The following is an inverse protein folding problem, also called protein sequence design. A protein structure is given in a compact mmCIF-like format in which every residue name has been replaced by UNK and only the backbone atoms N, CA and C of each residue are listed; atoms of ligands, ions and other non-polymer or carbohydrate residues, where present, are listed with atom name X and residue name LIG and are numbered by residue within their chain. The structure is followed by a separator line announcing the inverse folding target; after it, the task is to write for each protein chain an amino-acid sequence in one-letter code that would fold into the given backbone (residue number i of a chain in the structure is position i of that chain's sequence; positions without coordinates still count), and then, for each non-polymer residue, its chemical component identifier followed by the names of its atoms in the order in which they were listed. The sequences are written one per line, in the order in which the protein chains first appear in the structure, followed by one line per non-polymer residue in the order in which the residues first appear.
data_IF_414268458513
#
_entry.id   IF_414268458513
#
_cell.length_a   1.000
_cell.length_b   1.000
_cell.length_c   1.000
_cell.angle_alpha   90.00
_cell.angle_beta   90.00
_cell.angle_gamma   90.00
#
_symmetry.space_group_name_H-M   'P 1'
#
loop_
_entity.id
_entity.type
_entity.pdbx_description
1 polymer ?
#
# COMPACT_ATOMS: atom_id res chain seq x y z
N UNK A 1 39.79 15.68 57.65
CA UNK A 1 39.89 14.21 57.55
C UNK A 1 38.18 13.81 57.10
N UNK A 2 38.09 13.64 55.90
CA UNK A 2 36.49 13.32 55.42
C UNK A 2 35.60 13.90 55.37
N UNK A 3 34.54 14.58 54.48
CA UNK A 3 33.51 13.81 54.31
C UNK A 3 32.26 13.28 54.32
N UNK A 4 30.60 13.39 54.12
CA UNK A 4 30.60 13.98 52.80
C UNK A 4 29.21 14.09 53.39
N UNK A 5 28.36 15.35 51.89
CA UNK A 5 27.05 15.75 51.68
C UNK A 5 26.00 14.61 51.28
N UNK A 6 25.02 14.62 50.86
CA UNK A 6 24.13 14.48 49.76
C UNK A 6 22.55 14.39 50.17
N UNK A 7 21.97 15.20 49.51
CA UNK A 7 20.77 14.97 49.59
C UNK A 7 19.91 14.61 47.89
N UNK A 8 19.35 13.39 48.09
CA UNK A 8 18.28 12.91 46.93
C UNK A 8 17.39 14.04 46.24
N UNK A 9 17.88 14.41 44.89
CA UNK A 9 16.14 15.27 44.47
C UNK A 9 15.86 14.13 43.20
N UNK A 10 14.46 13.98 43.66
CA UNK A 10 13.65 13.31 42.30
C UNK A 10 12.23 13.92 42.36
N UNK A 11 12.08 15.50 41.79
CA UNK A 11 11.58 15.87 41.10
C UNK A 11 10.32 15.86 40.12
N UNK A 12 9.02 15.47 39.96
CA UNK A 12 8.15 14.95 39.00
C UNK A 12 7.61 16.06 38.59
N UNK A 13 7.84 16.51 37.59
CA UNK A 13 7.04 17.82 36.58
C UNK A 13 6.21 17.67 35.67
N UNK A 14 5.06 17.21 36.17
CA UNK A 14 3.74 17.08 35.44
C UNK A 14 3.49 18.73 34.72
N UNK A 15 3.40 18.95 33.29
CA UNK A 15 2.15 20.30 33.11
C UNK A 15 1.57 19.75 31.96
N UNK A 16 0.58 20.19 32.36
CA UNK A 16 -1.14 20.37 31.16
C UNK A 16 -0.78 21.46 30.36
N UNK A 17 -1.73 21.48 29.72
CA UNK A 17 -1.92 22.26 28.42
C UNK A 17 -2.67 23.57 29.25
N UNK A 18 -2.56 24.91 28.91
CA UNK A 18 -3.42 25.83 28.79
C UNK A 18 -3.33 26.53 27.02
N UNK A 19 -4.48 27.03 27.03
CA UNK A 19 -4.56 27.72 26.34
C UNK A 19 -3.97 29.53 25.68
N UNK A 20 -4.07 29.94 24.40
CA UNK A 20 -3.89 31.29 24.59
C UNK A 20 -2.54 31.94 23.84
N UNK A 21 -2.36 32.81 22.85
CA UNK A 21 -1.68 33.62 21.82
C UNK A 21 -0.11 33.07 21.70
N UNK A 22 -0.44 32.11 20.25
CA UNK A 22 1.16 32.09 19.45
C UNK A 22 1.51 33.28 19.18
N UNK A 23 2.45 33.96 19.09
CA UNK A 23 3.70 34.71 18.94
C UNK A 23 5.36 34.75 19.83
N UNK A 24 4.89 34.54 20.81
CA UNK A 24 6.07 34.87 21.63
C UNK A 24 7.03 33.44 22.20
N UNK A 25 6.39 32.44 21.98
CA UNK A 25 7.16 31.24 22.15
C UNK A 25 7.98 30.48 21.17
N UNK A 26 8.49 30.93 20.24
CA UNK A 26 9.49 30.35 19.28
C UNK A 26 10.88 30.27 20.22
N UNK A 27 11.47 31.54 20.33
CA UNK A 27 12.77 31.29 21.24
C UNK A 27 12.95 30.59 22.28
N UNK A 28 11.96 30.57 23.14
CA UNK A 28 11.92 30.09 24.30
C UNK A 28 12.46 27.93 23.79
N UNK A 29 11.52 27.61 23.26
CA UNK A 29 11.48 26.37 22.63
C UNK A 29 12.84 25.92 22.36
N UNK A 30 13.59 26.37 21.33
CA UNK A 30 14.64 26.30 20.91
C UNK A 30 15.63 26.28 21.83
N UNK A 31 15.65 27.76 22.40
CA UNK A 31 16.56 27.24 23.97
C UNK A 31 17.01 26.27 24.51
N UNK A 32 15.77 25.76 24.64
CA UNK A 32 15.16 24.76 25.54
C UNK A 32 16.00 23.34 25.22
N UNK A 33 15.47 23.15 24.05
CA UNK A 33 15.85 21.95 22.86
C UNK A 33 17.57 21.97 22.97
N UNK A 34 18.29 22.95 22.58
CA UNK A 34 19.65 22.79 22.60
C UNK A 34 20.04 22.52 23.82
N UNK A 35 19.37 23.43 25.09
CA UNK A 35 20.15 23.00 26.65
C UNK A 35 19.77 21.45 26.89
N UNK A 36 18.68 20.55 26.21
CA UNK A 36 18.37 19.22 26.68
C UNK A 36 19.65 18.43 25.54
N UNK A 37 19.79 18.79 24.26
CA UNK A 37 21.31 17.99 23.38
C UNK A 37 22.28 18.09 24.34
N UNK A 38 22.80 19.44 25.44
CA UNK A 38 24.05 19.08 25.78
C UNK A 38 23.85 18.82 26.66
N UNK A 39 23.07 18.10 27.58
CA UNK A 39 22.53 17.40 28.81
C UNK A 39 22.68 15.86 29.32
N UNK A 40 21.94 15.76 27.55
CA UNK A 40 21.86 13.88 27.53
C UNK A 40 22.27 13.43 26.27
N UNK A 41 22.82 14.36 25.43
CA UNK A 41 23.33 13.52 23.99
C UNK A 41 22.01 13.74 23.28
N UNK A 42 22.27 13.90 21.64
CA UNK A 42 21.23 13.85 20.70
C UNK A 42 20.51 12.27 20.45
N UNK A 43 21.17 11.70 21.05
CA UNK A 43 20.26 10.17 20.51
C UNK A 43 19.22 9.74 22.28
N UNK A 44 19.80 10.21 23.29
CA UNK A 44 19.15 10.63 24.21
C UNK A 44 17.65 11.56 24.30
N UNK A 45 18.26 12.55 23.45
CA UNK A 45 16.84 13.68 23.13
C UNK A 45 16.08 12.95 22.36
N UNK A 46 16.44 12.57 21.23
CA UNK A 46 15.64 11.87 20.66
C UNK A 46 15.08 10.59 20.38
N UNK A 47 14.93 9.44 21.81
CA UNK A 47 14.46 8.78 22.13
C UNK A 47 14.55 7.66 20.95
N UNK A 48 15.76 7.64 20.78
CA UNK A 48 15.84 6.37 19.33
C UNK A 48 16.26 5.11 20.17
N UNK A 49 15.45 3.62 19.70
CA UNK A 49 15.53 2.62 19.44
C UNK A 49 16.58 1.97 18.51
N UNK A 50 16.21 2.14 17.31
CA UNK A 50 17.09 1.78 16.28
C UNK A 50 16.99 2.50 15.15
N UNK A 51 17.77 2.45 14.44
CA UNK A 51 18.28 3.02 13.50
C UNK A 51 19.35 2.27 11.85
N UNK A 52 18.31 2.40 11.20
CA UNK A 52 18.85 1.22 9.57
C UNK A 52 18.49 2.07 8.62
N UNK A 53 20.30 1.84 7.72
CA UNK A 53 20.77 2.40 6.47
C UNK A 53 20.97 1.49 5.42
N UNK A 54 19.84 1.19 4.02
CA UNK A 54 20.20 0.22 3.66
C UNK A 54 20.24 1.36 2.19
N UNK A 55 20.72 0.53 1.21
CA UNK A 55 21.22 0.92 -0.36
C UNK A 55 20.91 0.11 -1.30
N UNK A 56 19.19 -0.22 -1.22
CA UNK A 56 18.36 -1.42 -2.15
C UNK A 56 19.17 -1.51 -3.80
N UNK A 57 19.70 -0.45 -4.54
CA UNK A 57 20.39 -0.20 -5.56
C UNK A 57 20.65 0.93 -5.82
N UNK A 58 21.48 1.61 -7.35
CA UNK A 58 22.10 2.65 -6.91
C UNK A 58 21.61 3.53 -7.03
N UNK A 59 22.11 4.88 -6.36
CA UNK A 59 21.49 5.66 -6.12
C UNK A 59 19.81 5.97 -5.86
N UNK A 60 19.59 4.94 -4.94
CA UNK A 60 18.46 4.60 -3.78
C UNK A 60 19.18 4.95 -2.87
N UNK A 61 18.66 5.20 -1.46
CA UNK A 61 19.30 5.12 0.10
C UNK A 61 17.97 5.27 0.77
N UNK A 62 17.59 4.14 1.74
CA UNK A 62 16.39 4.31 2.45
C UNK A 62 17.56 4.36 4.06
N UNK A 63 16.67 5.28 4.94
CA UNK A 63 17.37 5.63 5.97
C UNK A 63 15.98 5.06 6.62
N UNK A 64 15.90 4.51 8.03
CA UNK A 64 14.54 4.16 9.12
C UNK A 64 15.01 4.44 10.37
N UNK A 65 14.41 5.00 11.51
CA UNK A 65 14.54 5.12 12.82
C UNK A 65 13.10 4.63 13.24
N UNK A 66 13.52 4.07 14.27
CA UNK A 66 12.42 4.00 15.53
C UNK A 66 12.29 4.50 16.72
N UNK A 67 11.43 4.84 17.33
CA UNK A 67 11.07 5.57 18.48
C UNK A 67 11.10 4.96 20.10
N UNK A 68 11.52 4.92 21.11
CA UNK A 68 11.11 4.29 22.53
C UNK A 68 11.58 5.05 23.39
N UNK A 69 10.21 5.48 23.89
CA UNK A 69 8.73 5.49 23.73
C UNK A 69 8.73 6.22 22.22
N UNK A 70 7.47 6.32 21.51
CA UNK A 70 6.27 6.97 20.68
C UNK A 70 6.54 8.08 20.75
N UNK A 71 6.67 9.22 19.39
CA UNK A 71 6.92 10.76 20.05
C UNK A 71 5.63 10.94 19.21
N UNK A 72 5.00 11.72 19.75
CA UNK A 72 3.34 12.49 18.98
C UNK A 72 3.78 13.54 18.00
N UNK A 73 2.96 13.48 17.15
CA UNK A 73 2.77 14.32 15.66
C UNK A 73 2.96 16.01 16.39
N UNK A 74 2.50 16.17 16.80
CA UNK A 74 2.19 17.49 18.09
C UNK A 74 4.32 17.76 17.63
N UNK A 75 5.01 16.90 18.27
CA UNK A 75 6.64 17.54 18.41
C UNK A 75 7.17 17.66 17.35
N UNK A 76 6.61 18.40 16.25
CA UNK A 76 7.11 18.66 14.72
C UNK A 76 8.84 19.18 15.19
N UNK A 77 8.75 20.08 15.86
CA UNK A 77 10.42 20.20 16.14
C UNK A 77 11.48 19.63 16.78
N UNK A 78 11.04 17.99 17.03
CA UNK A 78 11.94 17.07 17.33
C UNK A 78 12.02 16.04 16.15
N UNK A 79 10.57 15.71 15.49
CA UNK A 79 10.49 15.14 14.74
C UNK A 79 11.58 16.03 13.30
N UNK A 80 11.32 17.36 12.88
CA UNK A 80 12.18 18.00 11.93
C UNK A 80 13.54 17.97 12.45
N UNK A 81 13.95 17.86 14.17
CA UNK A 81 15.45 17.45 14.14
C UNK A 81 15.83 16.38 14.07
N UNK A 82 15.08 15.28 14.30
CA UNK A 82 15.37 13.95 13.79
C UNK A 82 15.33 13.34 12.48
N UNK A 83 14.66 14.16 11.36
CA UNK A 83 14.95 14.22 9.90
C UNK A 83 16.21 14.23 9.63
N UNK A 84 16.44 15.92 10.21
CA UNK A 84 17.62 16.82 9.81
C UNK A 84 18.75 15.53 10.80
N UNK A 85 18.73 15.25 11.40
CA UNK A 85 20.33 14.24 12.11
C UNK A 85 20.29 13.08 11.20
N UNK A 86 19.25 11.99 10.32
CA UNK A 86 19.32 11.30 9.59
C UNK A 86 20.28 11.72 8.16
N UNK A 87 19.51 12.95 7.68
CA UNK A 87 20.86 13.65 6.70
C UNK A 87 21.98 14.05 6.76
N UNK A 88 22.46 14.53 8.03
CA UNK A 88 23.29 14.94 7.98
C UNK A 88 24.62 13.65 8.14
N UNK A 89 23.45 12.49 8.92
CA UNK A 89 24.70 11.11 9.18
C UNK A 89 24.59 10.24 7.85
N UNK A 90 23.52 10.41 7.00
CA UNK A 90 23.57 9.30 5.67
C UNK A 90 23.35 9.75 4.62
N UNK A 91 22.94 11.00 4.48
CA UNK A 91 22.58 11.71 3.00
C UNK A 91 23.63 12.84 2.48
N UNK A 92 24.11 13.85 3.66
CA UNK A 92 24.90 14.85 3.07
C UNK A 92 25.67 13.96 2.88
N UNK A 93 26.67 14.42 1.88
CA UNK A 93 28.29 14.01 1.16
C UNK A 93 28.55 15.31 0.13
N UNK A 94 30.11 15.71 0.06
CA UNK A 94 30.61 16.29 -0.60
C UNK A 94 30.41 15.82 -1.90
N UNK A 95 30.14 14.82 -2.31
CA UNK A 95 30.02 14.14 -3.85
C UNK A 95 28.91 14.02 -4.08
N UNK A 96 27.90 14.97 -3.34
CA UNK A 96 26.47 14.62 -3.93
C UNK A 96 26.07 15.84 -5.14
N UNK A 97 26.18 15.60 -6.76
CA UNK A 97 25.42 16.31 -7.32
C UNK A 97 24.42 16.63 -7.55
N UNK A 98 23.65 15.92 -7.46
CA UNK A 98 21.77 15.75 -7.14
C UNK A 98 21.41 15.04 -6.57
N UNK A 99 20.82 15.23 -5.50
CA UNK A 99 19.86 14.10 -4.21
C UNK A 99 18.30 14.98 -4.27
N UNK A 100 17.30 13.98 -4.10
CA UNK A 100 16.17 14.71 -3.74
C UNK A 100 15.49 13.47 -2.72
N UNK A 101 14.87 13.74 -1.64
CA UNK A 101 13.96 12.97 -0.36
C UNK A 101 12.50 12.87 -0.70
N UNK A 102 12.07 12.05 -0.08
CA UNK A 102 10.74 11.85 0.33
C UNK A 102 10.42 11.83 2.05
N UNK A 103 10.06 12.41 3.03
CA UNK A 103 9.83 12.12 4.30
C UNK A 103 8.52 10.50 4.28
N UNK A 104 8.53 10.03 5.76
CA UNK A 104 7.56 8.59 5.83
C UNK A 104 7.51 8.88 7.27
N UNK A 105 6.47 8.46 7.59
CA UNK A 105 6.26 8.37 8.99
C UNK A 105 5.91 6.94 9.38
N UNK A 106 5.92 6.18 10.30
CA UNK A 106 5.37 5.01 10.74
C UNK A 106 4.60 5.01 11.77
N UNK A 107 3.33 4.62 11.82
CA UNK A 107 2.21 5.43 12.83
C UNK A 107 1.83 3.96 13.38
N UNK A 108 1.63 4.11 14.81
CA UNK A 108 1.16 3.03 15.47
C UNK A 108 -0.70 3.16 15.41
N UNK A 109 -1.25 2.49 14.59
CA UNK A 109 -2.71 2.37 15.13
C UNK A 109 -3.01 1.56 16.67
N UNK A 110 -4.52 2.11 17.28
CA UNK A 110 -5.16 1.12 17.94
C UNK A 110 -4.61 -0.41 18.31
N UNK A 111 -5.01 -1.13 17.35
CA UNK A 111 -4.90 -2.57 16.78
C UNK A 111 -3.52 -2.78 17.18
N UNK A 112 -2.33 -2.15 17.14
CA UNK A 112 -1.04 -2.66 17.82
C UNK A 112 -0.50 -2.96 16.48
N UNK A 113 -0.77 -2.72 14.90
CA UNK A 113 -0.06 -2.68 14.07
C UNK A 113 0.92 -1.52 13.32
N UNK A 114 2.13 -1.29 13.14
CA UNK A 114 2.59 -0.07 12.14
C UNK A 114 2.19 -0.16 10.65
N UNK A 115 1.54 1.30 10.58
CA UNK A 115 1.09 2.12 9.38
C UNK A 115 2.04 2.80 9.01
N UNK A 116 3.03 2.31 7.63
CA UNK A 116 3.93 3.60 7.20
C UNK A 116 3.54 4.43 5.44
N UNK A 117 3.69 5.37 5.61
CA UNK A 117 2.88 5.94 4.58
C UNK A 117 4.07 7.55 4.41
N UNK A 118 4.27 8.42 2.91
CA UNK A 118 5.30 9.15 2.62
C UNK A 118 4.24 10.18 3.01
N UNK A 119 4.98 11.33 3.89
CA UNK A 119 4.86 12.87 4.00
C UNK A 119 5.15 13.42 2.61
N UNK A 120 4.07 13.79 2.45
CA UNK A 120 3.95 14.86 1.12
C UNK A 120 4.93 14.82 -0.17
N UNK A 121 5.34 15.78 -1.02
CA UNK A 121 6.04 15.65 -1.69
C UNK A 121 7.44 15.56 -1.48
N UNK A 122 8.63 15.36 -2.49
CA UNK A 122 9.88 14.94 -2.57
C UNK A 122 10.30 16.37 -2.14
N UNK A 123 11.72 16.64 -1.41
CA UNK A 123 12.12 17.64 -1.23
C UNK A 123 13.66 17.74 -1.91
N UNK A 124 14.06 18.63 -2.59
CA UNK A 124 15.26 18.90 -3.23
C UNK A 124 15.93 19.26 -2.25
N UNK A 125 17.35 18.46 -1.91
CA UNK A 125 18.97 19.14 -1.92
C UNK A 125 19.77 19.48 -2.55
N UNK A 126 19.32 20.31 -3.85
CA UNK A 126 19.57 21.03 -4.56
C UNK A 126 18.87 22.44 -5.37
N UNK A 127 18.98 23.53 -6.10
CA UNK A 127 18.54 24.23 -6.07
C UNK A 127 18.05 23.70 -7.95
N UNK A 128 17.48 24.64 -8.58
CA UNK A 128 17.39 24.48 -9.97
C UNK A 128 18.64 24.57 -11.01
N UNK A 129 19.77 25.15 -10.04
CA UNK A 129 21.13 25.21 -10.77
C UNK A 129 21.84 23.71 -10.62
N UNK A 130 21.62 23.04 -9.57
CA UNK A 130 21.92 22.05 -9.30
C UNK A 130 23.14 22.45 -7.92
N UNK A 131 23.34 23.65 -7.22
CA UNK A 131 24.32 23.78 -6.21
C UNK A 131 23.00 23.43 -5.10
N UNK A 132 23.85 23.12 -4.13
CA UNK A 132 23.03 22.39 -2.50
C UNK A 132 22.41 23.80 -2.04
N UNK A 133 21.34 23.10 -1.60
CA UNK A 133 20.32 23.91 -0.91
C UNK A 133 20.71 24.20 0.57
N UNK A 134 21.13 25.50 1.44
CA UNK A 134 21.24 25.61 2.76
C UNK A 134 20.58 24.40 3.38
N UNK A 135 21.28 23.67 4.53
CA UNK A 135 20.82 22.97 5.35
C UNK A 135 19.43 23.57 6.60
N UNK A 136 19.75 24.91 6.60
CA UNK A 136 18.64 25.64 7.10
C UNK A 136 17.52 26.19 6.11
N UNK A 137 17.61 25.90 4.75
CA UNK A 137 16.25 26.06 3.95
C UNK A 137 15.86 24.95 3.48
N UNK A 138 16.50 23.51 3.87
CA UNK A 138 15.79 22.14 3.86
C UNK A 138 15.17 21.87 5.11
N UNK A 139 15.82 22.37 6.37
CA UNK A 139 15.16 22.56 7.85
C UNK A 139 13.65 23.39 7.84
N UNK A 140 13.83 24.19 7.15
CA UNK A 140 12.50 24.93 6.81
C UNK A 140 11.22 24.13 6.45
N UNK A 141 11.51 23.39 5.17
CA UNK A 141 10.82 23.03 4.26
C UNK A 141 10.23 21.35 5.13
N UNK A 142 11.37 21.06 5.73
CA UNK A 142 10.86 19.99 6.99
C UNK A 142 9.98 20.09 7.51
N UNK A 143 10.40 21.20 8.72
CA UNK A 143 9.58 22.05 9.65
C UNK A 143 8.24 22.27 9.05
N UNK A 144 8.05 22.81 7.78
CA UNK A 144 6.49 22.95 7.37
C UNK A 144 5.84 21.76 7.17
N UNK A 145 6.50 20.74 6.64
CA UNK A 145 5.25 19.59 6.30
C UNK A 145 5.36 18.97 7.44
N UNK A 146 5.93 18.81 8.49
CA UNK A 146 5.81 18.29 9.94
C UNK A 146 4.64 18.89 10.71
N UNK A 147 4.40 20.35 10.37
CA UNK A 147 3.56 21.22 11.27
C UNK A 147 2.31 20.93 10.74
N UNK A 148 1.95 20.99 9.05
CA UNK A 148 0.70 20.27 8.70
C UNK A 148 0.54 19.33 8.77
N UNK A 149 1.51 18.41 8.81
CA UNK A 149 1.15 17.03 9.43
C UNK A 149 0.50 16.87 11.09
N UNK A 150 1.24 17.38 11.99
CA UNK A 150 0.89 17.49 13.16
C UNK A 150 -0.48 18.62 13.50
N UNK A 151 -0.85 18.78 12.62
CA UNK A 151 -2.40 19.46 12.34
C UNK A 151 -3.13 18.43 12.32
N UNK A 152 -3.35 17.30 11.03
CA UNK A 152 -3.89 16.11 10.18
C UNK A 152 -4.08 15.33 11.62
N UNK A 153 -3.17 15.55 12.42
CA UNK A 153 -2.48 14.04 13.57
C UNK A 153 -2.44 14.36 15.10
N UNK A 154 -2.84 15.44 15.11
CA UNK A 154 -2.63 15.68 16.83
C UNK A 154 -2.28 14.96 17.87
N UNK A 155 -3.31 14.36 18.13
CA UNK A 155 -3.49 12.69 19.09
C UNK A 155 -3.09 11.73 18.71
N UNK A 156 -1.87 11.54 17.39
CA UNK A 156 -1.86 10.21 17.32
C UNK A 156 -0.20 10.50 17.28
N UNK A 157 0.32 9.19 17.61
CA UNK A 157 1.72 8.66 17.73
C UNK A 157 2.38 8.27 16.81
N UNK A 158 3.65 8.64 16.42
CA UNK A 158 4.80 7.88 15.56
C UNK A 158 5.55 6.79 16.42
N UNK A 159 5.92 5.37 15.77
CA UNK A 159 6.56 4.46 16.00
C UNK A 159 8.05 5.08 15.11
N UNK A 160 7.97 5.82 14.79
CA UNK A 160 9.38 5.69 13.46
C UNK A 160 8.87 6.89 12.15
N UNK A 161 10.50 6.94 11.62
CA UNK A 161 10.52 7.65 10.55
C UNK A 161 10.92 6.97 9.56
N UNK A 162 11.22 7.39 8.19
CA UNK A 162 11.99 6.97 7.03
C UNK A 162 12.06 7.95 6.23
N UNK A 163 13.17 8.24 5.44
CA UNK A 163 13.65 8.78 4.39
C UNK A 163 13.85 7.67 3.13
N UNK A 164 13.64 8.17 2.06
CA UNK A 164 13.95 7.95 1.04
C UNK A 164 14.85 8.50 -0.11
N UNK A 165 15.96 8.49 -0.31
CA UNK A 165 17.24 9.71 -1.13
C UNK A 165 17.08 9.12 -2.22
N UNK A 166 17.02 9.97 -2.90
CA UNK A 166 17.28 9.56 -4.55
C UNK A 166 18.71 10.65 -5.30
N UNK A 167 19.31 10.03 -5.50
CA UNK A 167 20.82 10.60 -6.13
C UNK A 167 20.83 10.52 -7.19
N UNK A 168 21.39 11.70 -8.28
CA UNK A 168 22.20 11.10 -9.54
C UNK A 168 23.62 10.65 -9.41
N UNK A 169 24.36 9.90 -9.68
CA UNK A 169 25.79 9.45 -9.61
C UNK A 169 25.77 8.25 -8.55
N UNK A 170 27.37 8.08 -8.28
CA UNK A 170 27.94 6.94 -7.54
C UNK A 170 27.89 7.89 -5.81
N UNK A 171 27.21 6.77 -5.34
CA UNK A 171 27.89 6.96 -3.53
C UNK A 171 28.83 6.35 -3.34
N UNK A 172 30.19 6.99 -3.00
CA UNK A 172 31.60 6.64 -2.46
C UNK A 172 30.71 6.34 -0.66
N UNK A 173 31.24 4.99 -0.46
CA UNK A 173 30.92 4.42 0.57
C UNK A 173 32.46 5.20 1.54
N UNK A 174 31.51 6.62 2.17
CA UNK A 174 32.46 7.31 3.25
C UNK A 174 31.79 6.51 4.63
N UNK A 175 32.59 6.61 5.91
CA UNK A 175 32.33 6.49 7.27
C UNK A 175 31.55 7.84 7.84
N UNK A 176 30.14 6.96 8.35
CA UNK A 176 29.15 8.11 8.44
C UNK A 176 29.79 9.02 9.94
N UNK A 177 29.41 10.14 9.56
CA UNK A 177 29.88 11.50 10.58
C UNK A 177 29.91 10.57 11.60
N UNK A 178 30.80 11.39 13.30
CA UNK A 178 30.54 10.82 14.38
C UNK A 178 29.25 11.65 15.10
N UNK A 179 28.89 11.06 15.90
CA UNK A 179 27.90 11.59 16.68
C UNK A 179 27.76 13.11 17.15
N UNK A 180 29.31 13.89 17.66
CA UNK A 180 29.89 14.91 18.19
C UNK A 180 29.60 15.62 16.78
N UNK A 181 30.13 15.26 15.91
CA UNK A 181 30.48 16.59 14.50
C UNK A 181 28.57 16.27 14.32
N UNK A 182 27.67 15.69 14.06
CA UNK A 182 26.51 15.26 14.01
C UNK A 182 25.72 16.32 14.52
N UNK A 183 26.06 16.66 16.38
CA UNK A 183 25.53 17.57 16.82
C UNK A 183 25.67 18.91 17.21
N UNK A 184 27.22 19.12 15.99
CA UNK A 184 27.76 20.28 16.24
C UNK A 184 26.42 21.09 15.46
N UNK A 185 26.90 20.18 13.86
CA UNK A 185 25.82 20.67 12.77
C UNK A 185 24.64 20.91 12.96
N UNK A 186 24.21 20.14 13.91
CA UNK A 186 22.40 20.38 14.06
C UNK A 186 22.30 21.67 15.39
N UNK A 187 23.49 22.15 16.14
CA UNK A 187 23.45 23.39 17.06
C UNK A 187 23.68 24.27 15.92
N UNK A 188 24.59 24.37 15.33
CA UNK A 188 24.56 25.20 14.26
C UNK A 188 23.22 25.79 13.66
N UNK A 189 22.21 24.39 13.13
CA UNK A 189 21.12 24.99 12.53
C UNK A 189 20.05 25.64 13.53
N UNK A 190 20.11 24.99 14.68
CA UNK A 190 19.45 25.68 15.80
C UNK A 190 19.90 27.01 16.12
N UNK A 191 21.04 27.38 16.56
CA UNK A 191 21.31 28.72 16.25
C UNK A 191 21.46 29.99 15.26
N UNK A 192 21.16 29.51 13.91
CA UNK A 192 21.28 30.43 12.87
C UNK A 192 20.21 31.06 12.83
N UNK A 193 18.93 30.71 13.83
CA UNK A 193 17.97 31.31 13.33
C UNK A 193 16.79 30.80 12.27
N UNK A 194 16.78 29.59 12.00
CA UNK A 194 15.89 30.00 10.71
C UNK A 194 15.11 30.58 10.27
N UNK A 195 15.07 31.14 9.60
CA UNK A 195 13.83 32.31 8.69
C UNK A 195 14.13 32.43 7.37
N UNK A 196 14.13 30.76 6.80
CA UNK A 196 14.47 30.93 4.98
C UNK A 196 12.82 30.23 4.76
N UNK A 197 12.16 31.72 4.63
CA UNK A 197 11.17 31.69 4.10
C UNK A 197 10.85 31.82 2.58
N UNK A 198 11.38 30.17 1.81
CA UNK A 198 11.53 29.37 0.67
C UNK A 198 10.18 29.09 0.18
N UNK A 199 9.59 29.68 -1.12
CA UNK A 199 8.56 29.13 -1.07
C UNK A 199 8.84 27.96 -1.80
N UNK A 200 7.54 26.34 -1.61
CA UNK A 200 8.58 25.22 -2.18
C UNK A 200 8.91 25.15 -3.69
N UNK A 201 10.42 24.80 -3.74
CA UNK A 201 11.62 24.83 -5.36
C UNK A 201 10.84 23.58 -5.75
N UNK A 202 10.68 23.77 -7.32
CA UNK A 202 10.16 23.01 -8.33
C UNK A 202 10.80 21.61 -8.35
N UNK A 203 10.75 20.97 -7.82
CA UNK A 203 11.61 19.63 -7.76
C UNK A 203 12.33 19.30 -9.50
N UNK A 204 13.25 19.07 -9.64
CA UNK A 204 13.74 18.59 -11.12
C UNK A 204 13.40 17.10 -11.01
N UNK A 205 12.92 16.77 -11.98
CA UNK A 205 12.80 15.08 -12.62
C UNK A 205 14.34 14.83 -12.65
N UNK A 206 14.49 13.80 -11.74
CA UNK A 206 15.76 12.86 -11.76
C UNK A 206 16.30 12.70 -13.26
N UNK A 207 17.61 13.04 -14.40
CA UNK A 207 18.00 12.47 -15.17
C UNK A 207 17.78 11.58 -15.08
N UNK A 208 17.04 10.68 -15.82
CA UNK A 208 16.50 9.10 -16.17
C UNK A 208 17.86 8.28 -16.04
N UNK A 209 18.18 7.70 -15.41
CA UNK A 209 19.54 6.60 -15.29
C UNK A 209 19.07 6.26 -16.87
N UNK A 210 20.20 5.81 -17.37
CA UNK A 210 19.61 4.87 -18.74
C UNK A 210 19.58 3.71 -17.88
N UNK A 211 18.15 3.37 -17.87
CA UNK A 211 17.80 1.87 -17.16
C UNK A 211 18.77 1.46 -19.07
N UNK A 212 19.34 0.70 -18.67
CA UNK A 212 19.84 -0.22 -19.88
C UNK A 212 18.25 -1.24 -20.25
N UNK A 213 17.42 -0.90 -20.32
CA UNK A 213 16.20 -0.77 -21.00
C UNK A 213 16.50 -1.37 -22.64
N UNK A 214 16.45 -2.46 -23.02
CA UNK A 214 16.99 -2.55 -24.13
C UNK A 214 16.48 -1.38 -25.13
N UNK A 215 17.13 -0.56 -25.78
CA UNK A 215 16.27 0.50 -26.91
C UNK A 215 15.20 -0.40 -27.67
N UNK A 216 15.11 -1.48 -28.09
CA UNK A 216 14.11 -2.35 -27.94
C UNK A 216 13.03 -3.54 -27.04
N UNK A 217 12.06 -3.68 -27.57
CA UNK A 217 11.53 -4.60 -26.81
C UNK A 217 11.97 -5.79 -27.04
N UNK A 218 12.25 -6.09 -25.87
CA UNK A 218 13.34 -7.58 -26.09
C UNK A 218 12.27 -8.71 -26.31
N UNK A 219 13.33 -9.65 -27.38
CA UNK A 219 12.24 -10.93 -27.77
C UNK A 219 11.67 -11.98 -26.38
N UNK A 220 10.34 -11.97 -26.41
CA UNK A 220 9.83 -12.59 -25.31
C UNK A 220 10.69 -13.71 -25.51
N UNK A 221 11.44 -14.45 -24.21
CA UNK A 221 11.82 -15.41 -23.87
C UNK A 221 10.71 -16.28 -23.66
N UNK A 222 10.96 -17.81 -23.71
CA UNK A 222 9.61 -18.49 -23.29
C UNK A 222 10.11 -18.80 -22.15
N UNK A 223 8.85 -18.37 -21.00
CA UNK A 223 9.11 -18.83 -19.66
C UNK A 223 8.39 -19.74 -19.25
N UNK A 224 7.48 -20.98 -20.15
CA UNK A 224 6.86 -21.74 -19.61
C UNK A 224 7.21 -23.17 -20.72
N UNK A 225 7.27 -24.20 -20.35
CA UNK A 225 7.12 -25.48 -20.83
C UNK A 225 5.62 -26.18 -21.32
N UNK A 226 4.37 -25.73 -20.26
CA UNK A 226 3.18 -25.93 -20.81
C UNK A 226 2.51 -24.67 -19.95
N UNK A 227 1.20 -24.72 -20.67
CA UNK A 227 0.32 -23.70 -20.74
C UNK A 227 -0.13 -23.72 -19.06
N UNK A 228 -0.69 -22.94 -17.95
CA UNK A 228 -0.74 -23.18 -16.61
C UNK A 228 -2.40 -23.35 -16.61
N UNK A 229 -2.95 -24.45 -16.22
CA UNK A 229 -4.27 -23.91 -16.00
C UNK A 229 -4.51 -23.12 -14.97
N UNK A 230 -5.98 -22.45 -15.32
CA UNK A 230 -6.74 -21.52 -14.35
C UNK A 230 -8.10 -21.73 -14.67
N UNK A 231 -8.26 -20.99 -13.67
CA UNK A 231 -10.36 -20.89 -12.84
C UNK A 231 -10.99 -19.69 -13.95
N UNK A 232 -12.31 -20.32 -14.16
CA UNK A 232 -13.24 -18.61 -13.79
C UNK A 232 -14.11 -18.79 -13.43
N UNK A 233 -14.47 -17.23 -12.94
CA UNK A 233 -15.35 -17.44 -12.04
C UNK A 233 -16.51 -16.10 -12.18
N UNK A 234 -17.49 -16.00 -12.06
CA UNK A 234 -18.53 -14.88 -12.05
C UNK A 234 -19.69 -14.34 -10.81
N UNK A 235 -20.27 -13.59 -10.94
CA UNK A 235 -21.10 -13.42 -9.51
C UNK A 235 -22.23 -12.63 -10.16
N UNK A 236 -23.34 -12.61 -9.93
CA UNK A 236 -24.71 -12.01 -9.69
C UNK A 236 -25.11 -11.39 -8.55
N UNK A 237 -25.89 -10.11 -8.55
CA UNK A 237 -25.90 -9.33 -7.67
C UNK A 237 -27.63 -8.98 -7.74
N UNK A 238 -28.18 -8.29 -6.89
CA UNK A 238 -29.32 -8.26 -6.75
C UNK A 238 -29.10 -6.39 -6.38
N UNK A 239 -30.40 -5.36 -6.42
CA UNK A 239 -29.98 -4.16 -4.99
C UNK A 239 -31.13 -4.33 -4.19
N UNK A 240 -30.23 -4.21 -2.80
CA UNK A 240 -31.25 -4.60 -1.83
C UNK A 240 -30.86 -2.92 -0.85
N UNK A 241 -31.63 -1.97 -0.75
CA UNK A 241 -31.36 -0.36 -0.28
C UNK A 241 -30.27 0.38 -1.11
N UNK A 242 -30.46 -0.15 -2.77
CA UNK A 242 -29.34 0.75 -2.97
C UNK A 242 -27.96 0.20 -2.86
N UNK A 243 -27.88 -1.21 -2.35
CA UNK A 243 -26.55 -1.76 -1.98
C UNK A 243 -27.00 -3.01 -3.27
N UNK A 244 -25.42 -3.34 -3.86
CA UNK A 244 -25.42 -4.02 -4.49
C UNK A 244 -25.38 -5.40 -3.27
N UNK A 245 -25.90 -6.71 -3.69
CA UNK A 245 -26.13 -8.06 -2.49
C UNK A 245 -25.63 -9.07 -3.38
N UNK A 246 -25.18 -10.32 -3.63
CA UNK A 246 -24.24 -11.36 -4.16
C UNK A 246 -25.98 -12.08 -4.08
N UNK A 247 -26.74 -12.39 -5.24
CA UNK A 247 -27.64 -13.58 -4.73
C UNK A 247 -27.14 -14.89 -6.02
N UNK A 248 -26.36 -15.53 -6.68
CA UNK A 248 -25.52 -16.25 -6.94
C UNK A 248 -24.50 -16.05 -7.68
N UNK A 249 -23.49 -17.18 -6.98
CA UNK A 249 -21.84 -17.15 -7.78
C UNK A 249 -21.85 -18.16 -8.00
N UNK A 250 -20.67 -18.55 -9.43
CA UNK A 250 -20.20 -19.74 -9.79
C UNK A 250 -18.38 -19.41 -10.37
N UNK A 251 -17.98 -20.97 -10.41
CA UNK A 251 -17.23 -21.46 -11.25
C UNK A 251 -16.68 -22.25 -11.85
N UNK A 252 -15.55 -21.97 -13.11
CA UNK A 252 -14.86 -23.36 -13.40
C UNK A 252 -13.68 -23.49 -13.71
N UNK A 253 -13.62 -24.73 -13.61
CA UNK A 253 -12.15 -24.88 -13.63
C UNK A 253 -11.60 -25.45 -14.94
N UNK A 254 -10.83 -24.87 -15.83
CA UNK A 254 -10.74 -24.93 -17.22
C UNK A 254 -10.36 -25.61 -17.06
N UNK A 255 -10.84 -26.88 -18.29
CA UNK A 255 -10.71 -28.27 -18.48
C UNK A 255 -11.89 -29.54 -17.95
N UNK A 256 -12.36 -28.97 -16.80
CA UNK A 256 -13.15 -29.77 -15.95
C UNK A 256 -14.50 -29.68 -17.24
N UNK A 257 -15.69 -30.69 -16.96
CA UNK A 257 -16.37 -30.55 -17.32
C UNK A 257 -18.08 -29.69 -16.78
N UNK A 258 -17.98 -29.40 -15.69
CA UNK A 258 -19.12 -28.74 -14.91
C UNK A 258 -18.64 -27.57 -14.65
N UNK A 259 -19.48 -26.82 -14.36
CA UNK A 259 -19.83 -25.76 -13.47
C UNK A 259 -20.42 -25.69 -12.07
N UNK A 260 -19.78 -25.06 -11.28
CA UNK A 260 -19.74 -25.26 -9.95
C UNK A 260 -20.68 -23.78 -9.57
N UNK A 261 -22.04 -23.88 -9.36
CA UNK A 261 -22.93 -22.33 -9.32
C UNK A 261 -23.76 -22.96 -7.18
N UNK A 262 -23.55 -21.67 -7.04
CA UNK A 262 -24.27 -21.46 -5.26
C UNK A 262 -25.03 -20.29 -5.86
N UNK A 263 -26.69 -20.66 -4.89
CA UNK A 263 -27.53 -19.94 -4.93
C UNK A 263 -28.29 -19.21 -3.81
N UNK A 264 -28.47 -18.28 -3.89
CA UNK A 264 -28.83 -17.74 -2.50
C UNK A 264 -30.18 -18.48 -1.65
N UNK A 265 -30.73 -18.59 -2.90
CA UNK A 265 -32.29 -19.08 -2.54
C UNK A 265 -31.96 -20.47 -2.15
N UNK A 266 -31.35 -21.77 -2.07
CA UNK A 266 -30.84 -22.85 -1.98
C UNK A 266 -30.63 -23.01 -0.43
N UNK A 267 -30.55 -21.66 0.35
CA UNK A 267 -30.83 -21.91 1.37
C UNK A 267 -32.18 -20.74 2.68
N UNK A 268 -32.84 -20.64 1.50
CA UNK A 268 -33.73 -20.45 2.18
C UNK A 268 -34.96 -20.70 2.99
N UNK A 269 -35.04 -22.41 3.48
CA UNK A 269 -35.60 -23.28 4.25
C UNK A 269 -34.90 -22.76 5.68
N UNK A 270 -34.05 -22.64 5.99
CA UNK A 270 -33.20 -22.59 7.20
C UNK A 270 -32.46 -21.00 7.44
N UNK A 271 -32.41 -20.25 6.35
CA UNK A 271 -31.67 -18.59 7.12
C UNK A 271 -32.73 -17.93 6.01
N UNK A 272 -33.48 -17.58 6.98
CA UNK A 272 -35.02 -16.51 6.58
C UNK A 272 -34.42 -15.43 5.38
N UNK A 273 -33.29 -14.42 6.44
CA UNK A 273 -33.00 -13.61 5.60
C UNK A 273 -31.84 -13.52 4.43
N UNK A 274 -32.27 -12.37 3.74
CA UNK A 274 -31.54 -12.38 2.14
C UNK A 274 -29.85 -12.74 2.64
N UNK A 275 -29.38 -11.70 3.28
CA UNK A 275 -28.15 -10.88 3.68
C UNK A 275 -27.54 -12.22 3.89
N UNK A 276 -27.97 -13.32 4.74
CA UNK A 276 -27.53 -14.14 5.71
C UNK A 276 -27.31 -15.18 4.62
N UNK A 277 -28.42 -15.30 3.80
CA UNK A 277 -28.24 -16.67 2.54
C UNK A 277 -27.28 -15.84 1.76
N UNK A 278 -27.04 -14.97 1.45
CA UNK A 278 -25.94 -14.39 0.39
C UNK A 278 -24.67 -14.74 1.14
N UNK A 279 -24.46 -13.76 2.45
CA UNK A 279 -23.26 -14.31 2.88
C UNK A 279 -22.90 -15.72 3.20
N UNK A 280 -23.53 -16.79 3.74
CA UNK A 280 -23.28 -18.26 3.58
C UNK A 280 -23.09 -18.90 1.95
N UNK A 281 -24.26 -18.27 1.30
CA UNK A 281 -23.82 -18.63 -0.18
C UNK A 281 -22.15 -18.49 -0.54
N UNK A 282 -21.34 -17.19 -0.23
CA UNK A 282 -20.21 -16.86 -0.47
C UNK A 282 -18.87 -17.75 0.03
N UNK A 283 -19.32 -18.25 1.57
CA UNK A 283 -18.62 -18.88 2.49
C UNK A 283 -18.67 -19.92 1.83
N UNK A 284 -19.48 -20.43 1.34
CA UNK A 284 -19.77 -21.94 0.69
C UNK A 284 -18.96 -22.22 -0.99
N UNK A 285 -18.80 -20.82 -1.38
CA UNK A 285 -18.32 -20.81 -2.72
C UNK A 285 -16.79 -20.36 -2.27
N UNK A 286 -16.27 -19.70 -1.92
CA UNK A 286 -14.76 -19.56 -1.21
C UNK A 286 -14.04 -20.82 -0.90
N UNK A 287 -14.89 -21.50 0.13
CA UNK A 287 -14.28 -22.75 0.63
C UNK A 287 -14.24 -23.78 -0.11
N UNK A 288 -15.36 -24.01 -1.40
CA UNK A 288 -14.91 -24.82 -2.24
C UNK A 288 -14.12 -24.27 -3.50
N UNK A 289 -13.87 -23.23 -3.86
CA UNK A 289 -13.00 -22.65 -4.90
C UNK A 289 -11.65 -22.98 -4.23
N UNK A 290 -11.22 -22.80 -3.05
CA UNK A 290 -10.30 -22.94 -2.43
C UNK A 290 -10.06 -24.51 -2.51
N UNK A 291 -10.60 -25.51 -2.20
CA UNK A 291 -10.30 -26.84 -2.42
C UNK A 291 -10.13 -27.10 -4.18
N UNK A 292 -10.99 -26.58 -4.45
CA UNK A 292 -10.77 -27.06 -6.12
C UNK A 292 -9.20 -26.20 -6.44
N UNK A 293 -8.77 -25.27 -5.91
CA UNK A 293 -7.22 -24.44 -6.53
C UNK A 293 -6.50 -25.42 -5.82
N UNK A 294 -6.53 -26.04 -4.42
CA UNK A 294 -5.64 -26.92 -4.06
C UNK A 294 -5.59 -28.07 -4.54
N UNK A 295 -6.73 -28.95 -5.34
CA UNK A 295 -6.74 -30.19 -5.41
C UNK A 295 -6.62 -30.21 -7.11
N UNK A 296 -6.32 -28.95 -7.52
CA UNK A 296 -5.97 -29.13 -9.12
C UNK A 296 -4.45 -28.28 -9.30
N UNK A 297 -4.13 -27.87 -8.17
CA UNK A 297 -3.19 -27.23 -8.00
C UNK A 297 -2.82 -25.76 -8.79
N UNK A 298 -4.17 -24.81 -9.12
CA UNK A 298 -4.32 -24.34 -9.86
C UNK A 298 -4.34 -22.85 -8.81
N UNK A 299 -3.38 -21.77 -8.91
CA UNK A 299 -3.37 -20.62 -8.22
C UNK A 299 -4.28 -19.46 -8.89
N UNK A 300 -4.68 -19.68 -10.14
CA UNK A 300 -5.19 -18.51 -10.83
C UNK A 300 -6.79 -18.40 -10.92
N UNK A 301 -7.37 -17.50 -10.58
CA UNK A 301 -8.86 -17.47 -10.65
C UNK A 301 -9.30 -16.02 -11.20
N UNK A 302 -9.87 -15.85 -12.39
CA UNK A 302 -10.35 -14.96 -13.35
C UNK A 302 -11.85 -14.49 -13.14
N UNK A 303 -12.08 -13.26 -13.27
CA UNK A 303 -12.93 -12.85 -13.59
C UNK A 303 -13.28 -11.78 -14.35
N UNK A 304 -14.34 -11.22 -15.16
CA UNK A 304 -14.07 -10.36 -16.20
C UNK A 304 -14.80 -8.93 -15.29
N UNK A 305 -13.78 -7.88 -15.10
CA UNK A 305 -13.86 -6.60 -14.80
C UNK A 305 -14.06 -6.83 -12.88
N UNK A 306 -12.90 -7.70 -12.54
CA UNK A 306 -12.72 -7.87 -10.87
C UNK A 306 -12.66 -6.48 -10.61
N UNK A 307 -11.52 -6.05 -10.80
CA UNK A 307 -11.21 -4.68 -10.08
C UNK A 307 -11.99 -3.29 -9.61
N UNK A 308 -13.11 -3.12 -10.67
CA UNK A 308 -14.26 -2.27 -10.61
C UNK A 308 -15.39 -2.77 -9.55
N UNK A 309 -15.76 -4.41 -9.51
CA UNK A 309 -17.06 -4.66 -9.15
C UNK A 309 -17.31 -6.00 -8.99
N UNK A 310 -16.51 -7.25 -9.05
CA UNK A 310 -16.61 -8.71 -8.18
C UNK A 310 -15.78 -8.56 -7.22
N UNK A 311 -14.64 -8.06 -7.64
CA UNK A 311 -13.54 -7.97 -6.32
C UNK A 311 -13.69 -7.30 -5.66
N UNK A 312 -14.71 -6.02 -5.07
CA UNK A 312 -15.13 -5.39 -4.78
C UNK A 312 -16.21 -6.26 -3.28
N UNK A 313 -16.96 -6.90 -3.65
CA UNK A 313 -17.88 -7.61 -2.95
C UNK A 313 -16.80 -8.82 -2.46
N UNK A 314 -16.35 -9.60 -2.79
CA UNK A 314 -15.29 -10.72 -2.66
C UNK A 314 -14.38 -9.98 -1.88
N UNK A 315 -13.75 -8.71 -1.63
CA UNK A 315 -12.81 -8.21 -1.07
C UNK A 315 -13.51 -7.69 0.68
N UNK A 316 -15.06 -7.06 0.24
CA UNK A 316 -15.75 -6.76 1.25
C UNK A 316 -16.07 -8.14 2.56
N UNK A 317 -16.49 -9.52 1.56
CA UNK A 317 -16.98 -10.67 2.34
C UNK A 317 -15.59 -11.48 3.15
N UNK A 318 -14.47 -11.09 2.46
CA UNK A 318 -13.19 -11.99 3.21
C UNK A 318 -12.62 -10.57 4.38
N UNK A 319 -13.14 -9.52 4.14
CA UNK A 319 -12.52 -8.62 5.29
C UNK A 319 -13.82 -8.64 6.52
N UNK A 320 -14.82 -8.89 6.40
CA UNK A 320 -15.79 -9.25 7.10
C UNK A 320 -16.01 -10.89 7.62
N UNK A 321 -15.55 -11.80 7.01
CA UNK A 321 -15.14 -13.25 7.20
C UNK A 321 -14.05 -13.28 8.61
N UNK A 322 -14.46 -14.41 9.14
CA UNK A 322 -13.59 -14.89 10.41
C UNK A 322 -12.28 -15.07 9.90
N UNK A 323 -10.98 -14.79 10.61
CA UNK A 323 -9.47 -14.66 10.27
C UNK A 323 -8.89 -15.81 9.77
N UNK A 324 -9.56 -17.12 9.13
CA UNK A 324 -9.37 -18.12 8.55
C UNK A 324 -8.41 -17.68 6.98
N UNK A 325 -8.60 -16.19 6.47
CA UNK A 325 -8.04 -16.31 5.07
C UNK A 325 -7.46 -14.83 5.51
N UNK A 326 -5.95 -14.64 5.36
CA UNK A 326 -5.29 -13.11 4.62
C UNK A 326 -5.40 -12.97 3.18
N UNK A 327 -6.05 -11.39 3.35
CA UNK A 327 -5.91 -10.75 1.62
C UNK A 327 -5.16 -9.88 1.56
N UNK A 328 -4.12 -10.15 0.43
CA UNK A 328 -2.87 -9.15 0.01
C UNK A 328 -3.48 -8.54 -1.73
N UNK A 329 -4.10 -7.53 -1.49
CA UNK A 329 -4.12 -7.05 -2.67
C UNK A 329 -3.40 -6.29 -3.51
N UNK A 330 -2.80 -6.21 -4.91
CA UNK A 330 -1.75 -5.77 -5.49
C UNK A 330 -2.90 -4.40 -6.04
N UNK A 331 -2.59 -3.23 -5.84
CA UNK A 331 -3.32 -1.96 -6.24
C UNK A 331 -2.39 -1.16 -7.15
N UNK A 332 -2.49 -0.27 -7.96
CA UNK A 332 -1.75 0.49 -8.61
C UNK A 332 -3.00 1.41 -9.59
N UNK A 333 -2.71 2.56 -9.41
CA UNK A 333 -3.36 4.10 -9.85
C UNK A 333 -5.28 3.75 -9.74
N UNK A 334 -5.43 3.06 -8.46
CA UNK A 334 -6.82 2.62 -8.32
C UNK A 334 -7.49 1.50 -9.08
N UNK A 335 -6.61 0.82 -9.50
CA UNK A 335 -7.49 -0.71 -9.92
C UNK A 335 -7.22 -1.02 -9.27
N UNK A 336 -7.24 -2.46 -8.79
CA UNK A 336 -6.94 -4.09 -8.11
C UNK A 336 -6.55 -4.66 -9.59
N UNK A 337 -5.02 -5.12 -9.31
CA UNK A 337 -4.64 -5.91 -10.48
C UNK A 337 -4.33 -7.55 -9.85
N UNK A 338 -4.49 -7.84 -8.76
CA UNK A 338 -4.15 -9.00 -8.87
C UNK A 338 -4.75 -9.10 -6.89
N UNK A 339 -5.51 -9.66 -6.42
CA UNK A 339 -5.84 -10.33 -5.13
C UNK A 339 -5.50 -11.33 -4.45
N UNK A 340 -4.24 -11.57 -3.95
CA UNK A 340 -3.53 -12.41 -3.39
C UNK A 340 -4.04 -13.46 -2.08
N UNK A 341 -4.64 -14.33 -2.16
CA UNK A 341 -5.67 -14.72 -0.76
C UNK A 341 -4.70 -16.39 0.12
N UNK A 342 -4.30 -15.69 1.27
CA UNK A 342 -3.40 -16.96 1.57
C UNK A 342 -4.45 -17.73 2.82
N UNK A 343 -3.75 -18.74 3.62
CA UNK A 343 -4.09 -20.03 4.89
C UNK A 343 -2.80 -19.96 5.85
N UNK A 344 -2.83 -18.97 6.48
CA UNK A 344 -1.83 -18.59 7.26
C UNK A 344 -0.55 -17.68 5.88
N UNK A 345 0.67 -18.89 6.15
CA UNK A 345 1.94 -18.35 4.96
C UNK A 345 1.39 -19.70 3.89
N UNK A 346 0.37 -19.88 3.66
CA UNK A 346 0.73 -20.96 2.46
C UNK A 346 -0.47 -19.63 1.30
N UNK A 347 -0.17 -19.25 0.19
CA UNK A 347 -0.68 -18.94 -1.24
C UNK A 347 -2.03 -19.96 -1.07
N UNK A 348 -3.16 -19.86 -1.53
CA UNK A 348 -4.03 -20.25 -1.80
C UNK A 348 -4.44 -19.99 -3.31
N UNK A 349 -4.72 -19.35 -3.74
CA UNK A 349 -5.25 -18.92 -5.03
C UNK A 349 -4.84 -16.87 -4.84
N UNK A 350 -5.49 -16.67 -6.14
CA UNK A 350 -5.07 -14.94 -6.87
C UNK A 350 -6.16 -14.93 -7.41
N UNK A 351 -7.01 -13.86 -7.25
CA UNK A 351 -7.73 -13.44 -8.39
C UNK A 351 -7.35 -12.52 -9.29
N UNK A 352 -7.89 -12.48 -10.66
CA UNK A 352 -7.36 -11.39 -11.48
C UNK A 352 -8.50 -11.15 -12.32
N UNK A 353 -8.22 -10.32 -12.68
CA UNK A 353 -9.07 -9.34 -13.76
C UNK A 353 -8.75 -9.60 -15.11
N UNK A 354 -9.71 -10.23 -15.21
CA UNK A 354 -9.59 -10.69 -17.39
C UNK A 354 -9.72 -9.34 -18.08
N UNK A 355 -10.46 -8.07 -17.44
CA UNK A 355 -10.49 -7.02 -18.75
C UNK A 355 -9.41 -6.40 -18.98
N UNK A 356 -8.37 -6.01 -17.86
CA UNK A 356 -7.10 -5.75 -17.56
C UNK A 356 -6.48 -6.62 -18.70
N UNK A 357 -6.66 -7.81 -18.82
CA UNK A 357 -5.85 -8.46 -19.86
C UNK A 357 -6.25 -8.32 -21.52
N UNK A 358 -7.74 -8.50 -21.34
CA UNK A 358 -8.09 -8.91 -22.71
C UNK A 358 -9.30 -7.10 -23.05
N UNK A 359 -9.08 -6.23 -23.21
CA UNK A 359 -9.90 -5.37 -23.07
C UNK A 359 -11.28 -5.30 -23.95
N UNK A 360 -12.71 -5.12 -23.74
CA UNK A 360 -13.71 -5.50 -24.12
C UNK A 360 -14.53 -6.51 -23.30
N UNK A 361 -16.06 -6.00 -24.15
CA UNK A 361 -17.10 -6.48 -23.39
C UNK A 361 -17.17 -8.15 -23.59
N UNK A 362 -17.04 -9.11 -22.40
CA UNK A 362 -17.36 -10.71 -22.45
C UNK A 362 -18.09 -10.73 -23.51
N UNK A 363 -19.23 -10.13 -24.20
CA UNK A 363 -20.44 -10.85 -25.32
C UNK A 363 -19.60 -10.38 -26.26
N UNK A 364 -18.75 -9.22 -26.82
CA UNK A 364 -17.72 -8.70 -27.80
C UNK A 364 -16.76 -9.79 -27.91
N UNK A 365 -15.80 -10.35 -26.61
CA UNK A 365 -14.84 -11.06 -26.61
C UNK A 365 -15.55 -12.57 -27.26
N UNK A 366 -16.21 -12.60 -26.79
CA UNK A 366 -16.79 -14.30 -26.60
C UNK A 366 -17.12 -14.68 -28.66
N UNK A 367 -18.09 -13.58 -29.25
CA UNK A 367 -18.20 -13.75 -30.38
C UNK A 367 -17.34 -13.53 -31.27
N UNK A 368 -16.09 -12.98 -30.80
CA UNK A 368 -14.55 -12.65 -31.65
C UNK A 368 -14.07 -14.37 -31.42
N UNK A 369 -13.80 -14.36 -30.62
CA UNK A 369 -12.78 -15.59 -29.69
C UNK A 369 -13.32 -16.97 -29.89
N UNK A 370 -14.54 -17.29 -29.45
CA UNK A 370 -14.93 -18.13 -29.43
C UNK A 370 -16.64 -18.64 -29.69
N UNK A 371 -16.91 -18.17 -30.82
CA UNK A 371 -18.42 -18.09 -31.17
C UNK A 371 -19.36 -19.72 -31.27
N UNK A 372 -18.85 -20.42 -31.09
CA UNK A 372 -19.02 -21.72 -30.86
C UNK A 372 -19.56 -21.78 -29.27
N UNK A 373 -19.30 -21.29 -28.94
CA UNK A 373 -20.09 -21.27 -27.20
C UNK A 373 -21.62 -20.33 -27.23
N UNK A 374 -21.87 -20.03 -28.25
CA UNK A 374 -23.08 -19.49 -28.23
C UNK A 374 -23.35 -18.06 -27.65
N UNK A 375 -24.37 -17.30 -27.88
CA UNK A 375 -24.22 -15.45 -27.29
C UNK A 375 -24.55 -15.43 -25.78
N UNK A 376 -24.00 -14.81 -25.59
CA UNK A 376 -24.10 -13.92 -24.01
C UNK A 376 -25.80 -14.13 -24.37
N UNK A 377 -25.97 -14.30 -22.45
CA UNK A 377 -27.38 -14.55 -22.29
C UNK A 377 -27.64 -13.14 -22.34
N UNK A 378 -29.05 -12.75 -21.96
CA UNK A 378 -29.89 -11.51 -21.36
C UNK A 378 -30.78 -11.51 -20.63
N UNK A 379 -30.88 -10.73 -19.26
CA UNK A 379 -31.87 -10.44 -17.89
C UNK A 379 -31.77 -9.22 -17.65
N UNK A 380 -33.01 -8.96 -17.45
CA UNK A 380 -33.31 -7.89 -17.39
C UNK A 380 -32.87 -7.19 -16.04
N UNK A 381 -32.13 -6.94 -15.58
CA UNK A 381 -31.32 -6.38 -14.09
C UNK A 381 -32.14 -5.93 -13.58
N UNK A 382 -33.31 -4.78 -13.91
CA UNK A 382 -34.36 -4.21 -13.43
C UNK A 382 -35.50 -4.39 -12.91
N UNK A 383 -35.51 -6.00 -13.10
CA UNK A 383 -36.50 -6.89 -12.79
C UNK A 383 -36.40 -7.64 -11.85
N UNK A 384 -35.09 -8.35 -11.31
CA UNK A 384 -34.30 -9.15 -10.46
C UNK A 384 -34.81 -8.30 -9.18
N UNK A 385 -35.21 -9.16 -8.37
CA UNK A 385 -35.83 -8.69 -7.23
C UNK A 385 -35.83 -9.71 -5.80
N UNK A 386 -35.09 -9.65 -4.59
CA UNK A 386 -35.31 -10.63 -3.76
C UNK A 386 -36.36 -11.35 -3.67
N UNK A 387 -37.65 -11.18 -3.62
CA UNK A 387 -38.90 -11.99 -3.85
C UNK A 387 -39.09 -12.47 -4.87
N UNK A 388 -38.57 -12.20 -5.89
CA UNK A 388 -38.46 -12.93 -7.57
C UNK A 388 -37.70 -14.48 -7.60
N UNK A 389 -36.67 -13.87 -6.97
CA UNK A 389 -35.33 -14.95 -7.05
C UNK A 389 -35.51 -16.37 -7.21
N UNK A 390 -36.87 -16.77 -6.49
CA UNK A 390 -36.33 -18.16 -6.41
C UNK A 390 -37.17 -18.90 -7.45
N UNK A 391 -38.16 -17.86 -8.41
CA UNK A 391 -38.56 -18.32 -8.96
C UNK A 391 -38.14 -17.70 -10.24
N UNK A 392 -37.18 -17.15 -10.40
CA UNK A 392 -36.44 -16.63 -11.52
C UNK A 392 -34.96 -17.94 -11.38
N UNK A 393 -35.21 -18.62 -10.81
CA UNK A 393 -33.77 -19.51 -10.83
C UNK A 393 -33.77 -20.04 -11.95
N UNK A 394 -34.35 -20.49 -13.04
CA UNK A 394 -34.64 -21.27 -14.74
C UNK A 394 -34.27 -20.22 -15.38
N UNK A 395 -33.82 -19.30 -15.15
CA UNK A 395 -33.10 -18.25 -16.21
C UNK A 395 -32.03 -17.82 -15.24
N UNK A 396 -31.66 -17.23 -14.74
CA UNK A 396 -30.96 -16.49 -13.33
C UNK A 396 -29.64 -17.58 -13.27
N UNK A 397 -29.72 -18.77 -12.75
CA UNK A 397 -28.54 -20.03 -12.67
C UNK A 397 -27.85 -20.34 -14.47
N UNK A 398 -28.77 -20.73 -15.52
CA UNK A 398 -28.24 -20.52 -16.67
C UNK A 398 -27.00 -19.38 -17.38
N UNK A 399 -27.97 -18.61 -16.91
CA UNK A 399 -27.27 -16.92 -17.35
C UNK A 399 -25.97 -16.69 -16.65
N UNK A 400 -25.78 -17.01 -15.62
CA UNK A 400 -24.29 -17.28 -14.79
C UNK A 400 -23.40 -18.15 -15.30
N UNK A 401 -23.85 -19.09 -15.43
CA UNK A 401 -23.03 -20.51 -15.88
C UNK A 401 -22.75 -20.05 -17.35
N UNK A 402 -23.57 -19.56 -18.52
CA UNK A 402 -23.32 -19.10 -19.61
C UNK A 402 -22.11 -17.99 -19.73
N UNK A 403 -22.25 -16.94 -18.75
CA UNK A 403 -21.04 -16.46 -18.33
C UNK A 403 -19.99 -16.59 -18.47
N UNK A 404 -19.90 -17.60 -17.03
CA UNK A 404 -18.25 -17.89 -16.98
C UNK A 404 -18.21 -19.16 -17.55
N UNK A 405 -18.62 -19.74 -18.54
CA UNK A 405 -18.63 -20.69 -19.41
C UNK A 405 -18.21 -19.52 -20.90
N UNK A 406 -18.53 -18.39 -21.17
CA UNK A 406 -17.44 -17.62 -22.03
C UNK A 406 -16.85 -17.15 -21.78
N UNK A 407 -16.63 -16.54 -20.51
CA UNK A 407 -15.14 -16.49 -19.65
C UNK A 407 -13.79 -17.24 -19.95
N UNK A 408 -14.38 -18.29 -19.73
CA UNK A 408 -13.76 -19.81 -19.63
C UNK A 408 -13.05 -19.82 -21.03
N UNK A 409 -13.97 -20.17 -22.19
CA UNK A 409 -13.33 -19.74 -23.86
C UNK A 409 -12.74 -18.65 -24.19
N UNK A 410 -13.02 -17.47 -23.73
CA UNK A 410 -12.45 -16.44 -24.27
C UNK A 410 -10.84 -16.23 -23.65
N UNK A 411 -11.19 -16.81 -22.72
CA UNK A 411 -9.62 -16.76 -21.86
C UNK A 411 -8.45 -18.16 -22.14
N UNK A 412 -9.28 -18.98 -22.51
CA UNK A 412 -8.69 -20.23 -23.06
C UNK A 412 -8.32 -19.84 -24.47
N UNK A 413 -8.68 -19.58 -25.28
CA UNK A 413 -8.44 -18.94 -26.88
C UNK A 413 -7.33 -17.80 -27.09
N UNK A 414 -7.32 -17.27 -25.99
CA UNK A 414 -6.04 -15.97 -25.69
C UNK A 414 -4.81 -17.09 -25.28
N UNK A 415 -4.86 -17.52 -24.30
CA UNK A 415 -3.88 -18.19 -23.77
C UNK A 415 -2.92 -19.00 -25.23
N UNK A 416 -4.29 -20.09 -25.85
CA UNK A 416 -3.86 -20.72 -27.05
C UNK A 416 -2.88 -19.34 -28.07
N UNK A 417 -3.87 -18.33 -28.16
CA UNK A 417 -3.33 -17.46 -28.84
C UNK A 417 -1.42 -16.99 -28.02
N UNK A 418 -1.37 -17.04 -27.27
CA UNK A 418 -0.15 -16.48 -26.46
C UNK A 418 0.84 -17.50 -26.70
N UNK A 419 0.36 -18.25 -26.43
CA UNK A 419 1.11 -19.48 -26.60
C UNK A 419 2.00 -20.28 -27.71
N UNK A 420 1.02 -19.64 -28.97
CA UNK A 420 1.36 -20.15 -30.62
C UNK A 420 1.84 -18.84 -31.07
N UNK A 421 1.78 -17.62 -30.76
CA UNK A 421 2.77 -16.62 -31.22
C UNK A 421 3.91 -16.62 -30.35
N UNK A 422 3.88 -16.66 -28.80
CA UNK A 422 5.34 -16.31 -28.47
C UNK A 422 5.63 -17.37 -27.16
N UNK A 423 4.86 -18.31 -27.45
CA UNK A 423 5.82 -19.45 -26.00
C UNK A 423 5.75 -19.05 -24.87
N UNK A 424 4.26 -17.86 -24.66
CA UNK A 424 4.31 -17.60 -23.32
C UNK A 424 3.07 -18.01 -22.32
N UNK A 425 2.91 -18.13 -21.13
CA UNK A 425 1.46 -18.06 -20.78
C UNK A 425 1.98 -16.86 -19.64
#
# INVERSE_FOLDING_TARGET
MAINLEPRSGMAINFWATTGRYIGYKKNIRLNIGFLICSRGLSGVLNIESEHCRDPYLGLRIVEVKFRPYIKCVGFEVISLAVMRLLIKYVYHPGLSYGKFTLGYGMKIPNGDDVSYTVGSAISLNDSHGRPIPNTGVYAQIELLARQKAEDYDKEVLSGLFLRVYYEGRLEKEPPLSDEEITSKLMELIHSGGVGGGEPQEVKDMSVKEHRYPGHIPALKPTSKERQPFIVADTETVLVQNVHVPYAVGFLVVGEPFIRTYFSEDYYLFLPEFEERSHYMLTQFIDNLTLAAEKWKIRTVYFHNFSRFDGILLMKHYASSDNKYTIKPLMRNQMVYELSVYRGKKLVLRFRDSLNLLPGSLDTLAKTLCPQLGPKGSISHEKVQVSNLKTLRPQLVPYLEQDIRLLGGVMLKAQEIYWTQFKID
#
